data_IF_098198362479
#
_entry.id   IF_098198362479
#
_cell.length_a   1.000
_cell.length_b   1.000
_cell.length_c   1.000
_cell.angle_alpha   90.00
_cell.angle_beta   90.00
_cell.angle_gamma   90.00
#
_symmetry.space_group_name_H-M   'P 1'
#
loop_
_entity.id
_entity.type
_entity.pdbx_description
1 polymer ?
#
# COMPACT_ATOMS: atom_id res chain seq x y z
N UNK A 1 14.18 -6.80 9.60
CA UNK A 1 13.41 -4.96 9.63
C UNK A 1 13.81 -4.97 7.76
N UNK A 2 12.63 -4.62 7.59
CA UNK A 2 12.70 -4.41 5.92
C UNK A 2 13.77 -2.61 4.99
N UNK A 3 14.65 -2.98 4.40
CA UNK A 3 15.38 -1.90 3.64
C UNK A 3 14.46 -1.55 3.24
N UNK A 4 13.19 -0.23 3.47
CA UNK A 4 12.74 0.06 2.47
C UNK A 4 13.32 1.25 1.32
N UNK A 5 14.64 1.33 1.85
CA UNK A 5 15.37 2.33 0.69
C UNK A 5 15.93 1.54 -0.50
N UNK A 6 16.51 0.08 0.07
CA UNK A 6 16.80 -0.84 -0.91
C UNK A 6 15.77 -1.67 -1.90
N UNK A 7 14.43 -1.90 -1.64
CA UNK A 7 13.14 -2.51 -2.55
C UNK A 7 13.10 -1.64 -3.65
N UNK A 8 13.87 -2.98 -4.71
CA UNK A 8 13.10 -1.94 -5.98
C UNK A 8 11.46 -2.38 -6.31
N UNK A 9 11.10 -1.50 -5.88
CA UNK A 9 9.19 -1.26 -5.89
C UNK A 9 9.19 -1.48 -7.33
N UNK A 10 9.77 -1.35 -8.44
CA UNK A 10 9.13 -2.17 -9.88
C UNK A 10 8.92 -3.59 -9.32
N UNK A 11 10.03 -4.40 -9.47
CA UNK A 11 9.52 -5.85 -8.94
C UNK A 11 9.32 -6.71 -7.85
N UNK A 12 8.30 -5.68 -7.18
CA UNK A 12 7.56 -5.86 -6.46
C UNK A 12 6.11 -6.44 -7.40
N UNK A 13 5.38 -7.57 -6.36
CA UNK A 13 4.74 -8.20 -6.93
C UNK A 13 3.74 -8.50 -6.09
N UNK A 14 2.50 -9.18 -5.85
CA UNK A 14 1.49 -9.57 -5.31
C UNK A 14 0.63 -10.76 -5.73
N UNK A 15 -0.05 -10.91 -4.34
CA UNK A 15 -0.91 -11.58 -4.35
C UNK A 15 -1.93 -11.68 -3.70
N UNK A 16 -3.73 -11.62 -4.00
CA UNK A 16 -4.76 -11.79 -3.09
C UNK A 16 -4.82 -12.77 -2.52
N UNK A 17 -4.86 -12.58 -1.01
CA UNK A 17 -5.41 -14.08 -0.16
C UNK A 17 -7.11 -13.71 -0.20
N UNK A 18 -7.11 -14.23 -1.21
CA UNK A 18 -8.67 -14.63 -1.03
C UNK A 18 -9.76 -15.23 0.21
N UNK A 19 -9.10 -16.08 1.14
CA UNK A 19 -8.77 -16.77 2.45
C UNK A 19 -9.42 -15.46 3.16
N UNK A 20 -8.90 -14.22 3.42
CA UNK A 20 -8.46 -13.54 4.06
C UNK A 20 -9.49 -11.97 4.03
N UNK A 21 -10.15 -12.09 2.32
CA UNK A 21 -10.98 -11.03 2.09
C UNK A 21 -12.14 -11.16 2.98
N UNK A 22 -12.84 -9.51 3.59
CA UNK A 22 -13.39 -9.20 4.40
C UNK A 22 -14.49 -8.47 3.81
N UNK A 23 -15.98 -8.48 3.84
CA UNK A 23 -16.86 -8.16 3.30
C UNK A 23 -17.36 -7.15 4.92
N UNK A 24 -16.83 -5.44 4.52
CA UNK A 24 -17.67 -4.80 6.02
C UNK A 24 -18.80 -4.19 5.56
N UNK A 25 -19.66 -3.31 6.28
CA UNK A 25 -20.42 -2.31 6.19
C UNK A 25 -19.83 -1.35 5.11
N UNK A 26 -20.13 -1.43 4.36
CA UNK A 26 -19.79 -0.92 2.99
C UNK A 26 -18.55 -0.59 1.92
N UNK A 27 -17.87 -1.60 2.34
CA UNK A 27 -16.61 -1.98 2.11
C UNK A 27 -16.22 -2.94 2.10
N UNK A 28 -15.58 -4.17 1.16
CA UNK A 28 -14.67 -4.52 0.76
C UNK A 28 -13.60 -4.80 1.01
N UNK A 29 -12.30 -5.43 2.11
CA UNK A 29 -11.29 -5.54 2.49
C UNK A 29 -10.14 -6.14 1.69
N UNK A 30 -9.35 -6.54 0.81
CA UNK A 30 -8.60 -7.46 0.11
C UNK A 30 -7.49 -7.32 0.89
N UNK A 31 -7.04 -8.24 1.65
CA UNK A 31 -5.41 -8.38 1.93
C UNK A 31 -4.08 -9.02 0.70
N UNK A 32 -3.33 -8.06 0.35
CA UNK A 32 -2.42 -8.16 -0.56
C UNK A 32 -1.08 -9.11 -0.26
N UNK A 33 -0.75 -10.00 -0.73
CA UNK A 33 0.55 -10.62 0.01
C UNK A 33 1.31 -10.24 -0.99
N UNK A 34 2.14 -9.23 -0.58
CA UNK A 34 3.43 -8.58 -1.11
C UNK A 34 5.10 -9.28 -1.07
N UNK A 35 5.23 -9.43 -2.47
CA UNK A 35 7.03 -10.38 -2.69
C UNK A 35 7.74 -9.14 -3.45
N UNK A 36 9.24 -9.51 -3.25
CA UNK A 36 10.49 -8.80 -3.66
C UNK A 36 10.56 -9.49 -4.91
N UNK A 37 11.50 -8.65 -5.69
CA UNK A 37 11.70 -9.70 -6.83
C UNK A 37 12.21 -11.17 -7.36
N UNK A 38 13.04 -11.62 -5.54
CA UNK A 38 13.53 -12.75 -5.14
C UNK A 38 12.61 -14.14 -5.39
N UNK A 39 10.94 -13.24 -5.09
CA UNK A 39 9.84 -14.36 -4.40
C UNK A 39 10.06 -13.90 -3.11
N UNK A 40 10.50 -13.40 -2.78
CA UNK A 40 10.48 -13.59 -0.98
C UNK A 40 9.13 -12.52 -0.39
N UNK A 41 8.15 -13.56 0.48
CA UNK A 41 7.29 -12.59 1.25
C UNK A 41 7.50 -11.43 2.22
N UNK A 42 7.47 -10.62 1.66
CA UNK A 42 7.34 -8.79 2.81
C UNK A 42 6.91 -8.60 3.87
N UNK A 43 5.32 -8.32 3.53
CA UNK A 43 4.51 -7.94 3.95
C UNK A 43 2.87 -8.43 3.47
N UNK A 44 1.93 -8.26 4.56
CA UNK A 44 0.63 -8.10 3.84
C UNK A 44 0.15 -6.74 3.88
N UNK A 45 -0.57 -6.03 3.13
CA UNK A 45 -1.58 -4.74 2.55
C UNK A 45 -2.61 -5.09 2.36
N UNK A 46 -3.52 -4.72 3.68
CA UNK A 46 -5.38 -4.31 3.43
C UNK A 46 -5.56 -3.16 2.49
N UNK A 47 -6.10 -3.29 1.14
CA UNK A 47 -6.90 -2.65 0.28
C UNK A 47 -8.10 -2.55 0.98
N UNK A 48 -8.67 -1.44 0.92
CA UNK A 48 -9.80 -1.47 1.28
C UNK A 48 -10.37 -0.58 -0.17
N UNK A 49 -11.52 -1.38 -0.48
CA UNK A 49 -12.56 -1.22 -2.11
C UNK A 49 -13.89 -0.71 -1.59
N UNK A 50 -14.42 0.55 -1.57
CA UNK A 50 -16.24 0.38 -1.58
C UNK A 50 -16.83 -0.65 -1.90
N UNK A 51 -17.86 -1.51 -1.55
CA UNK A 51 -18.68 -2.24 -1.96
C UNK A 51 -19.35 -1.80 -3.07
N UNK A 52 -20.11 -1.13 -3.12
CA UNK A 52 -20.64 -0.58 -4.28
C UNK A 52 -19.65 -1.03 -5.91
N UNK A 53 -18.85 -0.25 -5.55
CA UNK A 53 -17.36 -0.01 -6.64
C UNK A 53 -17.17 -1.22 -6.90
N UNK A 54 -17.30 -2.20 -5.95
CA UNK A 54 -16.53 -3.60 -6.28
C UNK A 54 -17.49 -4.57 -7.08
N UNK A 55 -18.67 -4.43 -6.42
CA UNK A 55 -20.09 -5.09 -7.76
C UNK A 55 -20.16 -4.69 -8.87
N UNK A 56 -19.88 -3.21 -9.13
CA UNK A 56 -20.28 -2.84 -10.31
C UNK A 56 -18.66 -3.03 -11.20
N UNK A 57 -17.82 -3.18 -10.24
CA UNK A 57 -16.60 -3.45 -11.42
C UNK A 57 -16.97 -5.22 -12.30
N UNK A 58 -17.62 -5.93 -10.83
CA UNK A 58 -17.94 -7.34 -11.54
C UNK A 58 -18.43 -7.59 -12.07
N UNK A 59 -19.37 -6.43 -13.20
CA UNK A 59 -20.50 -6.41 -13.77
C UNK A 59 -19.90 -6.05 -15.58
N UNK A 60 -17.74 -5.64 -15.60
CA UNK A 60 -17.77 -5.22 -16.19
C UNK A 60 -17.22 -6.40 -16.78
N UNK A 61 -17.01 -6.37 -18.60
CA UNK A 61 -15.95 -7.67 -19.01
C UNK A 61 -14.74 -7.49 -19.14
N UNK A 62 -13.68 -8.22 -18.34
CA UNK A 62 -12.32 -8.64 -18.32
C UNK A 62 -12.33 -7.56 -16.83
N UNK A 63 -12.91 -7.30 -15.74
CA UNK A 63 -12.46 -6.69 -14.69
C UNK A 63 -11.70 -6.70 -13.29
N UNK A 64 -11.71 -8.33 -13.67
CA UNK A 64 -10.03 -8.88 -13.03
C UNK A 64 -9.06 -8.17 -13.73
N UNK A 65 -8.84 -7.96 -14.81
CA UNK A 65 -7.49 -6.95 -15.20
C UNK A 65 -7.17 -5.99 -14.69
N UNK A 66 -8.86 -5.17 -14.82
CA UNK A 66 -8.79 -3.26 -13.92
C UNK A 66 -8.65 -3.62 -13.12
N UNK A 67 -9.16 -4.57 -12.21
CA UNK A 67 -9.19 -4.68 -10.37
C UNK A 67 -7.65 -4.81 -10.21
N UNK A 68 -6.96 -5.37 -10.64
CA UNK A 68 -5.69 -5.94 -10.49
C UNK A 68 -4.66 -4.26 -10.50
N UNK A 69 -5.25 -3.66 -11.58
CA UNK A 69 -4.36 -2.69 -12.06
C UNK A 69 -4.70 -1.40 -10.70
N UNK A 70 -5.88 -1.52 -10.30
CA UNK A 70 -6.35 -0.82 -9.07
C UNK A 70 -5.30 -1.36 -8.24
N UNK A 71 -5.41 -2.54 -7.28
CA UNK A 71 -4.62 -3.17 -6.18
C UNK A 71 -3.17 -2.89 -6.93
N UNK A 72 -2.70 -2.99 -8.20
CA UNK A 72 -0.80 -2.83 -8.21
C UNK A 72 -0.50 -1.10 -7.90
N UNK A 73 -2.02 -0.39 -8.59
CA UNK A 73 -1.68 1.31 -8.14
C UNK A 73 -1.83 1.79 -6.81
N UNK A 74 -3.01 1.16 -5.81
CA UNK A 74 -2.66 1.38 -4.25
C UNK A 74 -1.44 0.92 -3.83
N UNK A 75 -0.92 -0.30 -4.01
CA UNK A 75 0.11 -0.60 -3.30
C UNK A 75 1.53 0.12 -3.84
N UNK A 76 2.06 0.37 -5.42
CA UNK A 76 2.79 1.51 -5.47
C UNK A 76 2.67 2.95 -4.33
N UNK A 77 1.45 3.13 -3.94
CA UNK A 77 0.94 4.57 -3.38
C UNK A 77 1.43 3.81 -1.77
N UNK A 78 1.68 2.62 -1.26
CA UNK A 78 2.01 2.24 -0.03
C UNK A 78 3.69 2.17 -0.14
N UNK A 79 3.98 1.56 -0.76
CA UNK A 79 5.37 1.36 -1.20
C UNK A 79 5.73 2.99 -1.01
N UNK A 80 5.17 4.18 -1.64
CA UNK A 80 6.00 4.92 -1.95
C UNK A 80 5.96 5.58 -0.46
N UNK A 81 4.73 5.47 0.24
CA UNK A 81 4.77 6.04 1.31
C UNK A 81 5.81 5.46 2.88
N UNK A 82 5.50 4.08 2.34
CA UNK A 82 7.11 3.31 2.90
C UNK A 82 8.42 4.02 2.82
N UNK A 83 8.32 3.88 1.74
CA UNK A 83 10.24 4.94 1.34
C UNK A 83 9.84 6.25 1.88
N UNK A 84 9.31 7.11 1.79
CA UNK A 84 9.50 8.17 2.30
C UNK A 84 9.30 8.27 3.76
N UNK A 85 8.59 7.23 4.72
CA UNK A 85 8.62 7.34 6.02
C UNK A 85 10.08 6.87 6.25
N UNK A 86 10.73 6.07 5.74
CA UNK A 86 12.16 5.50 6.34
C UNK A 86 13.50 6.51 5.92
N UNK A 87 13.22 7.52 4.96
CA UNK A 87 13.71 8.28 4.77
C UNK A 87 14.05 9.37 6.16
N UNK A 88 13.17 9.77 6.68
CA UNK A 88 12.89 10.59 7.47
C UNK A 88 13.51 10.20 9.12
N UNK A 89 14.81 10.77 8.80
CA UNK A 89 15.36 10.03 10.39
C UNK A 89 14.60 11.02 11.55
N UNK A 90 14.69 10.32 12.62
CA UNK A 90 14.11 10.76 13.93
C UNK A 90 14.36 12.06 14.36
N UNK A 91 15.57 12.37 14.00
CA UNK A 91 16.80 13.21 13.81
C UNK A 91 15.97 14.71 13.22
N UNK A 92 15.66 14.33 12.07
CA UNK A 92 15.44 14.97 11.00
C UNK A 92 14.38 15.90 11.41
N UNK A 93 13.16 15.03 11.88
CA UNK A 93 12.07 14.83 12.60
C UNK A 93 12.08 16.38 14.01
N UNK A 94 13.48 16.09 14.40
CA UNK A 94 13.51 16.80 15.99
C UNK A 94 14.01 18.35 15.72
N UNK A 95 14.98 18.32 14.03
CA UNK A 95 14.93 19.71 13.76
C UNK A 95 13.81 20.06 13.20
N UNK A 96 12.97 19.79 12.26
CA UNK A 96 11.43 20.75 11.70
C UNK A 96 10.63 20.53 12.33
N UNK A 97 10.79 19.92 14.28
CA UNK A 97 9.61 20.62 15.00
C UNK A 97 10.45 21.74 15.99
N UNK A 98 12.07 21.64 16.10
CA UNK A 98 12.61 23.10 16.71
C UNK A 98 12.65 24.16 15.69
N UNK A 99 12.07 24.39 14.34
CA UNK A 99 12.08 25.18 13.55
C UNK A 99 10.86 25.60 14.24
N UNK A 100 9.64 25.15 14.22
CA UNK A 100 8.40 25.80 13.87
C UNK A 100 8.41 26.83 15.49
N UNK A 101 9.24 26.09 16.87
CA UNK A 101 9.13 26.83 18.11
C UNK A 101 9.39 27.90 17.88
N UNK A 102 10.81 28.25 17.11
CA UNK A 102 11.54 29.55 17.22
C UNK A 102 10.73 30.72 16.09
N UNK A 103 9.57 30.56 15.14
CA UNK A 103 9.44 31.40 14.38
C UNK A 103 7.88 31.57 15.27
N UNK A 104 7.34 31.03 16.25
CA UNK A 104 6.17 31.27 17.14
C UNK A 104 6.40 31.96 18.32
N UNK A 105 7.88 32.84 18.39
CA UNK A 105 8.15 32.94 20.03
C UNK A 105 8.67 34.67 19.59
#
# INVERSE_FOLDING_TARGET
>A
MIDWGQLDINKVTFEVDAEGVQELTGAVVIPLKVFDGSGQFIFTHPVSIRSEFYLQLKTVDGWQVQFNKILQSRLKEELGRRRQRSVVSIQDRLKLSAIEKTISG
#
